data_IF_226245762956
#
_entry.id   IF_226245762956
#
_cell.length_a   1.000
_cell.length_b   1.000
_cell.length_c   1.000
_cell.angle_alpha   90.00
_cell.angle_beta   90.00
_cell.angle_gamma   90.00
#
_symmetry.space_group_name_H-M   'P 1'
#
loop_
_entity.id
_entity.type
_entity.pdbx_description
1 polymer ?
#
# COMPACT_ATOMS: atom_id res chain seq x y z
N UNK A 1 -47.47 6.22 -1.39
CA UNK A 1 -47.08 7.34 -1.55
C UNK A 1 -45.67 7.16 -0.91
N UNK A 2 -44.47 7.00 -1.44
CA UNK A 2 -43.14 6.51 -1.25
C UNK A 2 -42.46 7.57 -2.27
N UNK A 3 -42.04 8.70 -2.03
CA UNK A 3 -41.11 9.57 -2.76
C UNK A 3 -40.40 8.82 -2.58
N UNK A 4 -39.48 8.24 -3.44
CA UNK A 4 -38.08 8.50 -3.46
C UNK A 4 -37.15 9.26 -4.02
N UNK A 5 -36.96 10.30 -3.38
CA UNK A 5 -36.24 11.36 -3.63
C UNK A 5 -34.81 10.75 -4.45
N UNK A 6 -34.98 10.53 -6.24
CA UNK A 6 -33.79 10.15 -6.32
C UNK A 6 -32.90 11.25 -6.19
N UNK A 7 -32.16 10.77 -5.74
CA UNK A 7 -30.84 11.71 -5.21
C UNK A 7 -29.87 11.22 -6.46
N UNK A 8 -29.79 12.43 -7.22
CA UNK A 8 -29.16 12.67 -8.74
C UNK A 8 -27.21 12.63 -8.22
N UNK A 9 -26.82 11.24 -8.26
CA UNK A 9 -25.05 11.46 -8.11
C UNK A 9 -24.96 12.01 -9.33
N UNK A 10 -23.81 12.82 -8.89
CA UNK A 10 -23.17 13.88 -9.91
C UNK A 10 -21.81 13.34 -10.31
N UNK A 11 -21.10 12.74 -9.08
CA UNK A 11 -19.73 11.87 -9.60
C UNK A 11 -19.15 10.79 -8.54
N UNK A 12 -18.60 9.79 -8.86
CA UNK A 12 -18.00 9.05 -7.80
C UNK A 12 -16.29 9.17 -8.02
N UNK A 13 -15.92 9.40 -7.35
CA UNK A 13 -14.35 9.18 -7.30
C UNK A 13 -13.57 7.81 -6.76
N UNK A 14 -13.01 7.24 -7.02
CA UNK A 14 -12.34 5.75 -7.35
C UNK A 14 -11.41 6.13 -6.47
N UNK A 15 -11.03 5.41 -5.23
CA UNK A 15 -9.76 5.74 -4.92
C UNK A 15 -9.06 4.07 -4.23
N UNK A 16 -7.96 3.32 -4.71
CA UNK A 16 -7.83 2.71 -5.52
C UNK A 16 -7.66 1.47 -3.84
N UNK A 17 -7.10 2.38 -2.75
CA UNK A 17 -6.72 1.86 -1.70
C UNK A 17 -7.54 0.83 -0.96
N UNK A 18 -8.59 0.93 -0.76
CA UNK A 18 -9.75 -0.23 0.47
C UNK A 18 -9.89 -1.67 -0.84
N UNK A 19 -9.31 -1.48 -1.92
CA UNK A 19 -9.72 -2.38 -2.81
C UNK A 19 -8.35 -3.48 -2.58
N UNK A 20 -6.71 -2.44 -2.51
CA UNK A 20 -5.70 -2.95 -2.29
C UNK A 20 -5.41 -3.53 -1.29
N UNK A 21 -5.53 -3.03 0.22
CA UNK A 21 -5.70 -2.90 1.10
C UNK A 21 -6.77 -4.39 1.69
N UNK A 22 -7.64 -4.58 0.53
CA UNK A 22 -8.07 -5.99 1.05
C UNK A 22 -7.57 -7.01 0.49
N UNK A 23 -7.03 -6.95 -1.24
CA UNK A 23 -6.00 -7.91 -1.64
C UNK A 23 -4.71 -8.46 -0.86
N UNK A 24 -4.56 -7.52 0.10
CA UNK A 24 -2.94 -7.69 0.97
C UNK A 24 -4.10 -8.78 1.88
N UNK A 25 -4.71 -8.46 2.62
CA UNK A 25 -5.29 -9.60 3.37
C UNK A 25 -6.09 -11.02 2.94
N UNK A 26 -6.44 -10.87 2.17
CA UNK A 26 -7.06 -12.32 1.39
C UNK A 26 -5.32 -12.81 1.00
N UNK A 27 -4.05 -12.23 0.59
CA UNK A 27 -2.96 -12.72 0.04
C UNK A 27 -2.59 -13.57 1.02
N UNK A 28 -2.09 -12.48 2.58
CA UNK A 28 -1.95 -13.72 3.90
C UNK A 28 -2.78 -14.62 4.14
N UNK A 29 -3.97 -14.63 4.50
CA UNK A 29 -5.20 -15.81 4.31
C UNK A 29 -4.49 -16.77 3.55
N UNK A 30 -4.01 -17.10 2.48
CA UNK A 30 -3.54 -17.57 1.46
C UNK A 30 -2.01 -18.28 1.79
N UNK A 31 -1.25 -17.27 2.20
CA UNK A 31 0.15 -17.50 2.60
C UNK A 31 0.00 -18.50 3.43
N UNK A 32 -0.30 -18.27 4.67
CA UNK A 32 -1.08 -19.19 5.88
C UNK A 32 -1.24 -20.56 5.54
N UNK A 33 -2.15 -20.91 4.49
CA UNK A 33 -2.54 -22.50 4.00
C UNK A 33 -1.70 -23.09 2.74
N UNK A 34 -0.80 -22.02 2.73
CA UNK A 34 -0.43 -22.74 1.24
C UNK A 34 1.01 -23.66 1.52
N UNK A 35 1.29 -24.61 0.36
CA UNK A 35 2.91 -25.10 0.41
C UNK A 35 3.91 -24.43 -0.08
N UNK A 36 5.38 -25.16 0.71
CA UNK A 36 6.22 -24.51 0.47
C UNK A 36 6.47 -23.37 -0.86
N UNK A 37 6.32 -24.26 -1.96
CA UNK A 37 6.14 -23.65 -3.51
C UNK A 37 5.40 -22.64 -3.51
N UNK A 38 4.28 -22.66 -3.37
CA UNK A 38 2.93 -21.34 -3.83
C UNK A 38 3.40 -20.30 -2.26
N UNK A 39 4.34 -20.42 -1.12
CA UNK A 39 4.22 -19.77 -0.47
C UNK A 39 5.74 -18.59 -1.31
N UNK A 40 6.32 -18.74 -2.38
CA UNK A 40 7.65 -17.93 -2.68
C UNK A 40 6.55 -17.39 -3.69
N UNK A 41 5.68 -17.66 -4.02
CA UNK A 41 4.91 -17.08 -5.70
C UNK A 41 3.91 -15.62 -4.61
N UNK A 42 3.47 -16.15 -3.63
CA UNK A 42 2.10 -15.36 -2.91
C UNK A 42 3.48 -14.25 -1.80
N UNK A 43 4.52 -14.54 -1.59
CA UNK A 43 5.78 -13.60 -0.88
C UNK A 43 5.89 -13.02 -1.74
N UNK A 44 6.12 -12.76 -2.86
CA UNK A 44 6.28 -11.99 -4.51
C UNK A 44 5.03 -11.25 -4.29
N UNK A 45 3.89 -11.75 -4.77
CA UNK A 45 2.43 -11.18 -5.04
C UNK A 45 2.91 -9.91 -3.56
N UNK A 46 2.25 -10.35 -2.52
CA UNK A 46 2.15 -9.44 -1.42
C UNK A 46 3.47 -8.80 -1.67
N UNK A 47 4.58 -8.86 -2.10
CA UNK A 47 5.28 -7.40 -1.87
C UNK A 47 5.32 -6.46 -3.30
N UNK A 48 4.43 -7.24 -4.25
CA UNK A 48 3.90 -6.22 -5.05
C UNK A 48 3.06 -5.76 -4.32
N UNK A 49 2.08 -6.25 -4.18
CA UNK A 49 0.49 -5.73 -3.80
C UNK A 49 1.11 -4.57 -3.20
N UNK A 50 2.13 -4.96 -2.01
CA UNK A 50 2.45 -3.83 -0.94
C UNK A 50 2.87 -2.34 -1.59
N UNK A 51 3.93 -2.55 -2.66
CA UNK A 51 4.25 -1.53 -3.26
C UNK A 51 2.88 -0.48 -4.26
N UNK A 52 2.29 -1.68 -4.84
CA UNK A 52 0.58 -0.88 -5.41
C UNK A 52 -0.10 0.15 -4.33
N UNK A 53 0.14 -0.90 -3.22
CA UNK A 53 -1.02 0.02 -2.08
C UNK A 53 0.00 1.47 -1.99
N UNK A 54 1.35 1.64 -1.61
CA UNK A 54 2.03 2.97 -1.38
C UNK A 54 2.16 3.30 -2.23
N UNK A 55 2.19 3.19 -4.09
CA UNK A 55 1.89 4.07 -4.98
C UNK A 55 0.68 4.68 -5.17
N UNK A 56 -0.62 3.19 -4.73
CA UNK A 56 -2.12 4.15 -4.90
C UNK A 56 -2.20 5.07 -3.79
N UNK A 57 -1.87 5.30 -2.54
CA UNK A 57 -2.09 6.22 -1.45
C UNK A 57 -0.76 7.60 -1.89
N UNK A 58 0.06 7.53 -2.47
CA UNK A 58 1.05 8.36 -3.11
C UNK A 58 -0.14 9.07 -4.23
N UNK A 59 -0.65 8.61 -5.34
CA UNK A 59 -1.29 8.87 -6.48
C UNK A 59 -2.54 9.89 -6.17
N UNK A 60 -2.97 9.10 -4.54
CA UNK A 60 -4.18 9.55 -4.40
C UNK A 60 -4.27 11.41 -3.40
N UNK A 61 -2.51 11.62 -3.00
CA UNK A 61 -2.16 12.59 -1.53
C UNK A 61 -1.97 13.31 -3.36
N UNK A 62 -1.25 13.36 -4.46
CA UNK A 62 -1.19 13.86 -5.41
C UNK A 62 -2.21 14.22 -5.89
N UNK A 63 -3.32 13.96 -7.00
CA UNK A 63 -4.95 14.20 -6.87
C UNK A 63 -5.64 15.30 -6.01
N UNK A 64 -5.47 14.79 -4.62
CA UNK A 64 -5.54 15.94 -3.00
C UNK A 64 -5.03 17.61 -3.47
N UNK A 65 -4.15 17.39 -4.07
CA UNK A 65 -3.61 18.60 -4.08
C UNK A 65 -3.88 19.37 -5.23
N UNK A 66 -4.03 20.69 -4.91
CA UNK A 66 -4.05 21.51 -5.82
C UNK A 66 -3.03 22.26 -6.73
N UNK A 67 -2.14 21.07 -7.14
CA UNK A 67 -1.07 21.02 -8.12
C UNK A 67 -1.67 21.68 -9.78
N UNK A 68 -1.12 21.94 -10.82
CA UNK A 68 -1.45 22.04 -12.25
C UNK A 68 -1.35 20.88 -12.66
N UNK A 69 -1.47 20.33 -14.01
CA UNK A 69 -0.90 19.37 -14.21
C UNK A 69 0.31 18.97 -15.14
N UNK A 70 0.64 20.25 -14.92
CA UNK A 70 2.15 20.14 -15.79
C UNK A 70 3.10 19.72 -14.51
N UNK A 71 3.06 19.91 -13.60
CA UNK A 71 3.66 19.46 -12.06
C UNK A 71 3.08 17.87 -12.16
N UNK A 72 2.24 17.55 -12.14
CA UNK A 72 1.58 16.14 -12.12
C UNK A 72 2.15 15.36 -13.07
N UNK A 73 2.15 15.81 -14.23
CA UNK A 73 3.53 15.07 -14.80
C UNK A 73 4.95 14.93 -14.70
N UNK A 74 4.70 15.75 -14.00
CA UNK A 74 6.62 15.62 -13.79
C UNK A 74 6.93 14.78 -12.24
N UNK A 75 5.69 14.77 -11.18
CA UNK A 75 5.49 13.94 -10.09
C UNK A 75 5.91 12.31 -10.86
N UNK A 76 4.84 11.92 -11.88
CA UNK A 76 4.66 10.53 -12.59
C UNK A 76 5.96 10.10 -13.12
N UNK A 77 7.26 10.78 -13.29
CA UNK A 77 8.19 10.53 -13.22
C UNK A 77 9.32 10.09 -12.01
N UNK A 78 9.20 10.91 -11.17
CA UNK A 78 9.99 10.93 -9.44
C UNK A 78 9.74 9.15 -9.37
N UNK A 79 10.96 9.00 -8.41
CA UNK A 79 10.88 7.43 -7.77
C UNK A 79 9.45 7.33 -6.28
N UNK A 80 9.35 6.37 -5.95
CA UNK A 80 8.04 6.48 -5.10
C UNK A 80 8.42 7.50 -3.97
N UNK A 81 9.51 6.82 -3.56
CA UNK A 81 10.49 7.82 -1.99
C UNK A 81 10.42 9.23 -2.61
N UNK A 82 10.39 9.42 -3.55
CA UNK A 82 10.58 10.87 -3.79
C UNK A 82 9.91 11.54 -4.10
N UNK A 83 8.53 10.97 -4.45
CA UNK A 83 7.16 11.64 -4.22
C UNK A 83 6.83 11.82 -2.82
N UNK A 84 7.14 11.16 -1.99
CA UNK A 84 6.57 10.84 -0.58
C UNK A 84 7.35 12.32 0.53
N UNK A 85 8.97 12.58 -0.40
CA UNK A 85 9.51 13.50 0.02
C UNK A 85 9.10 14.63 -0.21
N UNK A 86 8.85 15.11 -1.68
CA UNK A 86 8.13 15.97 -2.33
C UNK A 86 7.22 16.53 -1.51
N UNK A 87 5.72 15.59 -1.47
CA UNK A 87 4.84 15.81 -0.77
C UNK A 87 4.80 16.44 1.03
N UNK A 88 5.77 15.78 1.28
CA UNK A 88 5.66 15.91 2.66
C UNK A 88 6.36 17.50 2.86
N UNK A 89 7.66 17.83 1.86
CA UNK A 89 8.03 19.03 2.01
C UNK A 89 7.06 20.06 1.42
N UNK A 90 5.99 19.80 0.18
CA UNK A 90 5.02 20.82 -0.08
C UNK A 90 3.91 20.94 1.38
N UNK A 91 4.05 20.02 2.40
CA UNK A 91 2.65 20.02 3.24
C UNK A 91 3.16 20.94 4.80
N UNK A 92 5.06 20.48 4.65
CA UNK A 92 5.30 20.85 6.00
C UNK A 92 6.62 21.39 6.10
N UNK A 93 7.68 22.00 4.68
CA UNK A 93 8.69 22.47 3.92
C UNK A 93 9.60 21.00 5.16
N UNK A 94 9.43 20.18 5.81
CA UNK A 94 9.98 19.07 5.90
C UNK A 94 10.87 18.22 4.74
N UNK A 95 11.66 17.36 5.07
CA UNK A 95 12.54 16.42 4.23
C UNK A 95 12.22 14.91 5.28
N UNK A 96 12.27 14.11 4.23
CA UNK A 96 12.52 12.63 4.76
C UNK A 96 13.85 12.84 5.07
N UNK A 97 14.11 11.86 6.01
CA UNK A 97 14.89 11.48 6.94
C UNK A 97 15.35 10.07 6.00
N UNK A 98 16.21 9.68 5.27
CA UNK A 98 16.74 8.72 4.01
C UNK A 98 17.03 7.57 5.12
N UNK A 99 17.94 8.30 6.40
CA UNK A 99 18.35 7.29 7.31
C UNK A 99 18.00 6.49 8.24
N UNK A 100 16.57 6.93 8.11
CA UNK A 100 15.16 6.82 9.29
C UNK A 100 14.98 5.25 8.79
N UNK A 101 15.26 4.49 9.69
CA UNK A 101 14.55 2.42 9.54
C UNK A 101 13.35 2.44 8.49
N UNK A 102 12.74 2.99 8.88
CA UNK A 102 10.88 2.73 8.35
C UNK A 102 11.40 3.60 7.23
N UNK A 103 11.63 4.26 6.99
CA UNK A 103 12.37 4.92 5.23
C UNK A 103 13.01 3.77 4.27
N UNK A 104 13.98 3.43 4.84
CA UNK A 104 14.68 2.47 4.85
C UNK A 104 14.29 1.30 4.27
N UNK A 105 13.57 0.62 5.06
CA UNK A 105 12.69 -0.57 4.80
C UNK A 105 11.74 -0.33 3.26
N UNK A 106 11.05 1.12 3.55
CA UNK A 106 10.57 0.83 2.03
C UNK A 106 11.79 0.98 0.34
N UNK A 107 12.34 1.86 1.36
CA UNK A 107 13.57 1.86 -0.03
C UNK A 107 14.01 0.21 -0.24
N UNK A 108 14.20 -0.56 0.81
CA UNK A 108 14.27 -2.09 0.49
C UNK A 108 13.67 -2.67 -0.50
N UNK A 109 12.20 -2.75 0.24
CA UNK A 109 11.22 -3.06 -0.87
C UNK A 109 11.00 -2.88 -2.70
N UNK A 110 11.52 -1.29 -2.86
CA UNK A 110 11.43 -0.73 -3.79
C UNK A 110 12.62 -1.86 -4.66
N UNK A 111 13.52 -1.70 -4.25
CA UNK A 111 14.47 -2.33 -4.60
C UNK A 111 14.27 -3.59 -4.67
N UNK A 112 14.08 -4.82 -3.86
CA UNK A 112 13.46 -5.72 -4.38
C UNK A 112 12.48 -6.10 -5.20
N UNK A 113 11.69 -5.08 -5.42
CA UNK A 113 10.51 -5.09 -6.58
C UNK A 113 11.13 -4.76 -7.74
N UNK A 114 12.45 -3.55 -7.98
CA UNK A 114 12.65 -3.36 -9.26
C UNK A 114 13.83 -4.71 -9.31
N UNK A 115 14.42 -5.55 -8.67
CA UNK A 115 15.05 -6.35 -9.09
C UNK A 115 14.12 -7.92 -9.51
N UNK A 116 12.90 -8.02 -9.04
CA UNK A 116 11.66 -8.97 -9.56
C UNK A 116 11.27 -8.53 -10.99
N UNK A 117 11.10 -7.26 -11.34
CA UNK A 117 10.36 -7.01 -12.60
C UNK A 117 11.69 -6.94 -13.96
N UNK A 118 12.51 -6.39 -13.25
CA UNK A 118 13.83 -6.38 -14.32
C UNK A 118 14.68 -7.74 -13.44
N UNK A 119 14.62 -8.68 -14.04
CA UNK A 119 15.26 -9.71 -13.45
C UNK A 119 17.12 -9.32 -14.56
N UNK A 120 17.56 -9.29 -13.43
CA UNK A 120 19.33 -9.22 -13.96
C UNK A 120 19.87 -10.27 -14.03
N UNK A 121 20.74 -10.81 -15.21
CA UNK A 121 21.78 -11.49 -15.01
C UNK A 121 22.81 -11.76 -14.23
N UNK A 122 22.75 -12.89 -13.68
CA UNK A 122 23.47 -12.99 -11.94
C UNK A 122 24.24 -14.29 -12.31
N UNK A 123 25.85 -14.02 -11.99
CA UNK A 123 26.46 -15.29 -11.73
C UNK A 123 26.34 -15.99 -10.61
N UNK A 124 26.02 -16.75 -10.34
CA UNK A 124 26.44 -17.97 -9.47
C UNK A 124 26.91 -19.33 -9.62
N UNK A 125 27.35 -19.78 -7.94
CA UNK A 125 28.23 -20.77 -8.02
C UNK A 125 27.00 -21.90 -8.10
N UNK A 126 27.76 -22.82 -8.86
CA UNK A 126 26.42 -24.27 -8.67
C UNK A 126 27.12 -25.81 -8.44
N UNK A 127 26.68 -26.22 -7.87
CA UNK A 127 26.98 -27.83 -7.56
C UNK A 127 26.39 -28.84 -8.52
N UNK A 128 27.34 -29.48 -8.76
CA UNK A 128 27.24 -30.49 -9.65
C UNK A 128 26.80 -31.76 -8.92
N UNK A 129 25.49 -32.80 -8.88
CA UNK A 129 25.28 -34.02 -8.58
C UNK A 129 24.75 -35.42 -9.82
N UNK A 130 25.53 -36.32 -9.66
CA UNK A 130 25.12 -37.30 -10.84
C UNK A 130 24.19 -38.23 -9.98
N UNK A 131 22.98 -38.01 -10.93
CA UNK A 131 22.07 -39.24 -10.11
C UNK A 131 21.16 -40.11 -11.25
N UNK A 132 21.32 -41.30 -10.96
CA UNK A 132 20.76 -41.76 -12.46
C UNK A 132 21.36 -41.90 -13.66
N UNK A 133 22.95 -41.87 -14.18
CA UNK A 133 23.35 -41.26 -15.42
C UNK A 133 23.02 -39.97 -16.11
N UNK A 134 22.13 -38.64 -14.96
CA UNK A 134 21.95 -37.79 -15.09
C UNK A 134 22.65 -36.73 -14.44
N UNK A 135 23.25 -35.84 -14.63
CA UNK A 135 23.83 -34.60 -14.35
C UNK A 135 22.90 -33.81 -13.92
N UNK A 136 22.30 -33.34 -12.67
CA UNK A 136 21.50 -32.29 -12.01
C UNK A 136 22.19 -31.17 -11.38
N UNK A 137 22.15 -29.66 -11.46
CA UNK A 137 23.07 -28.60 -11.05
C UNK A 137 22.18 -27.89 -9.89
N UNK A 138 22.38 -27.52 -8.82
CA UNK A 138 21.74 -26.52 -8.36
C UNK A 138 22.61 -25.89 -7.69
N UNK A 139 21.97 -24.24 -7.23
CA UNK A 139 22.97 -22.82 -6.75
C UNK A 139 23.53 -23.31 -5.40
N UNK A 140 24.60 -22.96 -5.30
CA UNK A 140 25.03 -22.96 -3.92
C UNK A 140 24.74 -22.31 -2.57
N UNK A 141 24.23 -21.02 -3.34
CA UNK A 141 23.34 -20.40 -2.43
C UNK A 141 21.86 -20.28 -2.93
N UNK A 142 21.10 -21.07 -2.23
CA UNK A 142 19.88 -21.23 -2.48
C UNK A 142 19.16 -19.98 -2.19
N UNK A 143 18.58 -19.48 -3.42
CA UNK A 143 17.91 -17.79 -3.27
C UNK A 143 16.75 -17.38 -2.05
N UNK A 144 16.35 -18.46 -1.36
CA UNK A 144 15.18 -18.97 -1.09
C UNK A 144 15.41 -19.31 0.69
N UNK A 145 16.31 -18.97 1.72
CA UNK A 145 15.92 -19.62 2.85
C UNK A 145 16.00 -18.48 3.56
N UNK A 146 16.06 -17.26 2.88
CA UNK A 146 15.58 -15.68 3.84
C UNK A 146 14.28 -15.39 2.98
N UNK A 147 13.50 -15.85 2.49
CA UNK A 147 12.20 -15.54 1.75
C UNK A 147 11.20 -15.78 2.72
N UNK A 148 11.33 -16.63 3.23
CA UNK A 148 9.59 -17.13 3.99
C UNK A 148 8.99 -16.26 4.75
N UNK A 149 9.98 -15.03 5.46
CA UNK A 149 9.20 -14.03 6.44
C UNK A 149 9.50 -12.55 5.30
N UNK A 150 10.44 -12.51 4.44
CA UNK A 150 10.34 -11.22 3.94
C UNK A 150 9.38 -10.50 3.51
N UNK A 151 8.14 -10.82 3.20
CA UNK A 151 6.88 -9.97 2.77
C UNK A 151 6.26 -9.98 3.74
N UNK A 152 6.39 -10.66 4.66
CA UNK A 152 5.84 -10.10 6.18
C UNK A 152 6.52 -8.99 6.57
N UNK A 153 7.71 -8.95 6.66
CA UNK A 153 8.61 -8.05 7.29
C UNK A 153 8.41 -6.36 6.57
N UNK A 154 8.79 -6.66 4.84
CA UNK A 154 8.32 -5.69 4.24
C UNK A 154 6.57 -5.06 4.35
N UNK A 155 5.79 -5.53 4.40
CA UNK A 155 4.35 -5.47 4.77
C UNK A 155 4.40 -4.70 5.88
N UNK A 156 4.63 -5.21 7.07
CA UNK A 156 5.29 -4.64 8.28
C UNK A 156 5.78 -2.92 7.89
N UNK A 157 7.05 -3.33 7.90
CA UNK A 157 7.40 -1.87 7.58
C UNK A 157 6.77 -0.51 6.57
N UNK A 158 6.03 -1.17 5.87
CA UNK A 158 5.24 -0.07 4.83
C UNK A 158 3.99 0.31 5.27
N UNK A 159 3.44 -0.76 6.41
CA UNK A 159 2.36 -0.19 7.59
C UNK A 159 2.60 1.00 8.48
N UNK A 160 4.13 0.64 8.78
CA UNK A 160 4.89 1.65 10.17
C UNK A 160 4.77 2.56 9.59
N UNK A 161 5.68 2.73 8.36
CA UNK A 161 6.23 3.86 7.64
C UNK A 161 4.93 4.73 7.35
N UNK A 162 4.15 4.06 6.90
CA UNK A 162 2.74 5.02 6.80
C UNK A 162 2.06 5.88 7.95
N UNK A 163 2.06 5.03 9.08
CA UNK A 163 1.84 5.68 10.35
C UNK A 163 2.48 7.03 10.69
N UNK A 164 4.13 6.42 10.24
CA UNK A 164 5.03 7.69 10.72
C UNK A 164 4.81 8.62 9.50
N UNK A 165 4.15 8.37 8.23
CA UNK A 165 4.86 9.44 7.15
C UNK A 165 3.05 10.42 7.86
N UNK A 166 1.85 9.60 7.60
CA UNK A 166 0.65 9.87 7.63
C UNK A 166 0.14 10.70 9.34
N UNK A 167 0.62 10.02 10.03
CA UNK A 167 0.32 10.39 11.35
C UNK A 167 1.40 11.74 12.05
N UNK A 168 2.74 11.09 11.90
CA UNK A 168 3.65 11.59 12.59
C UNK A 168 4.55 13.09 12.21
N UNK A 169 4.65 12.66 10.28
CA UNK A 169 5.50 13.94 9.64
C UNK A 169 4.25 14.27 9.59
N UNK A 170 2.65 14.23 8.58
CA UNK A 170 1.89 15.07 8.05
C UNK A 170 0.52 14.96 8.96
N UNK A 171 0.75 14.47 10.14
CA UNK A 171 0.05 15.57 10.93
C UNK A 171 -1.68 15.42 10.73
N UNK A 172 -1.76 13.90 10.01
CA UNK A 172 -3.19 13.74 8.91
C UNK A 172 -3.89 13.62 10.53
N UNK A 173 -5.48 13.89 10.31
CA UNK A 173 -6.22 13.82 11.62
C UNK A 173 -7.25 12.07 10.59
N UNK A 174 -7.58 11.55 11.23
CA UNK A 174 -8.62 9.74 11.11
C UNK A 174 -9.57 10.85 9.81
N UNK A 175 -10.48 11.61 10.36
CA UNK A 175 -11.93 12.10 9.45
C UNK A 175 -11.36 12.77 7.86
N UNK A 176 -9.95 13.25 7.92
CA UNK A 176 -9.16 13.64 6.58
C UNK A 176 -8.60 12.13 5.84
N UNK A 177 -8.07 11.12 6.98
CA UNK A 177 -7.58 10.07 6.02
C UNK A 177 -9.11 9.39 5.85
N UNK A 178 -10.21 9.34 6.27
CA UNK A 178 -11.29 8.59 5.60
C UNK A 178 -11.85 9.20 4.24
N UNK A 179 -11.61 10.65 4.31
CA UNK A 179 -12.02 11.50 3.17
C UNK A 179 -10.73 11.18 2.47
N UNK A 180 -9.91 11.10 2.40
CA UNK A 180 -8.50 11.20 1.51
C UNK A 180 -8.75 9.36 1.14
N UNK A 181 -8.70 8.70 1.71
CA UNK A 181 -8.19 7.21 1.65
C UNK A 181 -9.57 6.45 0.91
N UNK A 182 -10.61 7.09 0.95
CA UNK A 182 -12.14 5.86 0.90
C UNK A 182 -12.70 6.79 -0.51
N UNK A 183 -13.51 5.78 -1.45
CA UNK A 183 -14.35 6.51 -2.08
C UNK A 183 -14.99 7.09 -1.78
N UNK A 184 -15.43 8.19 -2.38
CA UNK A 184 -16.06 9.44 -2.19
C UNK A 184 -17.36 9.06 -3.68
N UNK A 185 -18.95 10.01 -2.81
CA UNK A 185 -19.88 10.01 -3.85
C UNK A 185 -20.40 11.22 -3.79
N UNK A 186 -20.30 11.95 -4.93
CA UNK A 186 -20.87 13.51 -4.59
C UNK A 186 -22.07 13.39 -5.22
N UNK A 187 -23.20 13.94 -4.39
CA UNK A 187 -24.65 13.69 -4.31
C UNK A 187 -25.20 15.72 -5.27
N UNK A 188 -24.69 16.22 -4.60
CA UNK A 188 -24.47 18.21 -4.85
C UNK A 188 -23.23 19.09 -4.72
N UNK A 189 -23.08 20.02 -5.21
CA UNK A 189 -22.23 21.31 -5.06
C UNK A 189 -21.51 20.71 -3.35
N UNK A 190 -22.44 20.29 -2.26
CA UNK A 190 -22.79 20.74 -0.81
C UNK A 190 -22.07 19.49 -0.41
N UNK A 191 -23.18 18.21 -0.50
CA UNK A 191 -22.96 16.61 -0.06
C UNK A 191 -22.14 15.59 -0.80
N UNK A 192 -21.19 14.99 -0.11
CA UNK A 192 -20.81 13.86 -0.39
C UNK A 192 -20.99 13.22 0.81
N UNK A 193 -20.70 11.39 -0.09
CA UNK A 193 -20.79 10.66 0.95
C UNK A 193 -19.21 9.40 0.93
N UNK A 194 -18.98 9.43 2.21
CA UNK A 194 -17.65 8.31 1.73
C UNK A 194 -18.67 6.49 1.61
N UNK A 195 -17.73 5.86 0.94
CA UNK A 195 -18.21 4.59 0.54
C UNK A 195 -16.89 3.81 1.07
N UNK A 196 -17.23 2.70 2.36
CA UNK A 196 -16.24 1.88 2.48
C UNK A 196 -16.69 0.81 2.02
N UNK A 197 -15.87 -0.20 1.53
CA UNK A 197 -16.00 -2.05 1.45
C UNK A 197 -16.04 -2.43 2.87
N UNK A 198 -17.21 -3.11 3.17
CA UNK A 198 -18.03 -3.74 4.44
C UNK A 198 -17.03 -5.05 4.72
N UNK A 199 -15.76 -5.25 4.04
CA UNK A 199 -14.65 -6.12 4.69
C UNK A 199 -13.58 -5.05 5.52
N UNK A 200 -13.60 -4.16 5.18
CA UNK A 200 -12.34 -3.47 5.42
C UNK A 200 -11.94 -3.60 7.10
N UNK A 201 -12.75 -3.93 7.76
CA UNK A 201 -12.69 -3.65 9.20
C UNK A 201 -12.08 -5.06 9.67
N UNK A 202 -12.83 -6.31 9.46
CA UNK A 202 -12.09 -7.38 9.05
C UNK A 202 -10.81 -7.75 8.63
N UNK A 203 -10.83 -7.05 7.30
CA UNK A 203 -9.55 -7.11 6.71
C UNK A 203 -8.39 -6.57 7.55
N UNK A 204 -8.86 -5.52 8.33
CA UNK A 204 -7.92 -4.78 9.37
C UNK A 204 -7.50 -5.72 10.39
N UNK A 205 -8.60 -5.81 11.11
CA UNK A 205 -8.29 -7.17 12.47
C UNK A 205 -7.37 -8.16 12.37
N UNK A 206 -7.63 -8.89 10.82
CA UNK A 206 -6.71 -9.50 10.25
C UNK A 206 -5.04 -9.98 10.20
N UNK A 207 -5.32 -8.57 9.28
CA UNK A 207 -3.48 -8.17 9.55
C UNK A 207 -3.02 -7.08 10.35
N UNK A 208 -3.42 -6.66 11.21
CA UNK A 208 -2.78 -6.46 12.62
C UNK A 208 -2.43 -7.77 13.59
N UNK A 209 -3.64 -8.36 13.54
CA UNK A 209 -3.46 -9.87 14.44
C UNK A 209 -1.89 -10.68 13.60
N UNK A 210 -1.88 -10.81 12.27
CA UNK A 210 -0.94 -10.93 11.73
C UNK A 210 -0.07 -10.90 11.23
N UNK A 211 0.56 -9.74 11.19
CA UNK A 211 1.58 -8.95 11.59
C UNK A 211 2.20 -8.75 12.91
N UNK A 212 1.11 -9.00 14.01
CA UNK A 212 1.45 -8.69 15.23
C UNK A 212 1.92 -6.93 15.35
N UNK A 213 0.90 -6.14 15.04
CA UNK A 213 1.31 -4.44 15.02
C UNK A 213 -0.47 -4.07 15.12
N UNK A 214 -0.49 -2.63 15.47
CA UNK A 214 -1.27 -1.75 15.56
C UNK A 214 -1.21 -0.58 14.32
N UNK A 215 -1.78 -0.08 13.54
CA UNK A 215 -2.12 0.63 12.31
C UNK A 215 -2.93 1.29 12.61
N UNK A 216 -2.26 2.76 12.66
CA UNK A 216 -3.04 4.11 13.46
C UNK A 216 -3.71 4.64 12.29
N UNK A 217 -2.92 4.77 11.28
CA UNK A 217 -3.75 5.54 9.90
C UNK A 217 -4.96 4.75 9.61
N UNK A 218 -5.38 3.87 10.48
CA UNK A 218 -6.37 2.72 9.55
C UNK A 218 -7.61 3.26 11.28
N UNK A 219 -7.27 3.85 12.40
CA UNK A 219 -8.11 3.57 12.92
C UNK A 219 -9.91 4.17 12.60
N UNK A 220 -9.99 4.96 11.38
CA UNK A 220 -11.45 5.42 10.62
C UNK A 220 -11.75 4.49 10.44
N UNK A 221 -11.30 3.46 9.93
CA UNK A 221 -11.94 1.93 9.24
C UNK A 221 -12.78 1.14 10.49
N UNK A 222 -12.73 1.71 11.63
CA UNK A 222 -13.13 1.36 12.82
C UNK A 222 -14.73 2.29 13.07
N UNK A 223 -14.48 3.22 12.57
CA UNK A 223 -15.73 3.96 12.85
C UNK A 223 -16.76 4.27 11.76
N UNK A 224 -18.00 4.02 12.60
CA UNK A 224 -19.28 4.02 11.82
C UNK A 224 -19.42 4.30 10.87
N UNK A 225 -19.69 4.34 9.18
CA UNK A 225 -19.88 5.14 8.27
C UNK A 225 -20.90 6.61 8.58
N UNK A 226 -19.87 7.50 8.99
CA UNK A 226 -20.19 9.04 8.76
C UNK A 226 -20.86 9.33 7.61
N UNK A 227 -22.76 9.45 7.43
CA UNK A 227 -23.20 10.82 6.36
C UNK A 227 -22.78 11.68 6.72
N UNK A 228 -21.52 12.46 6.98
CA UNK A 228 -21.21 13.84 6.71
C UNK A 228 -21.05 14.67 5.74
N UNK A 229 -22.02 15.77 5.82
CA UNK A 229 -21.72 16.68 4.58
C UNK A 229 -20.47 18.08 5.13
N UNK A 230 -19.67 17.49 5.54
CA UNK A 230 -17.92 18.32 6.12
C UNK A 230 -17.59 18.99 4.35
N UNK A 231 -17.94 20.22 4.51
CA UNK A 231 -17.35 21.32 3.55
C UNK A 231 -15.65 21.05 3.58
N UNK A 232 -14.95 21.01 2.77
CA UNK A 232 -13.65 20.90 2.49
C UNK A 232 -13.42 22.33 2.19
N UNK A 233 -12.70 22.83 3.19
CA UNK A 233 -11.93 24.09 2.74
C UNK A 233 -10.12 23.68 2.56
N UNK A 234 -9.52 22.97 1.36
CA UNK A 234 -8.19 23.24 1.20
C UNK A 234 -7.40 24.23 1.32
#
# INVERSE_FOLDING_TARGET
MNNKSSIKKTSYLHKPFGEIFNEIAVLLKYLKNSSDFDKRCLNNLICHTTIRMLEGIVNIIIESTKLNDKLKKNLDKLSLIDKFDLLLFLKSEEKLNLGYHLVGGVIELIIYRNNSIHPKVIETEIEFYEESGCVYFKPKKSWSSNEKELAIKFLKNAFKFLDYYLIDLCKCDIDFLSTLLLDTVKYSDTEYGILQLKQLSESKKFIELELKINIEFLLFLDRPLIKECLNLKI
#
